data_IF_646050085492
#
_entry.id   IF_646050085492
#
_cell.length_a   1.000
_cell.length_b   1.000
_cell.length_c   1.000
_cell.angle_alpha   90.00
_cell.angle_beta   90.00
_cell.angle_gamma   90.00
#
_symmetry.space_group_name_H-M   'P 1'
#
loop_
_entity.id
_entity.type
_entity.pdbx_description
1 polymer ?
#
# COMPACT_ATOMS: atom_id res chain seq x y z
N UNK A 1 14.44 15.12 12.79
CA UNK A 1 14.28 13.80 12.74
C UNK A 1 12.70 13.68 12.13
N UNK A 2 12.39 13.04 11.17
CA UNK A 2 10.97 13.10 10.82
C UNK A 2 10.18 12.32 11.75
N UNK A 3 8.93 13.36 11.93
CA UNK A 3 8.13 12.25 13.05
C UNK A 3 7.38 10.60 11.94
N UNK A 4 6.20 10.21 13.20
CA UNK A 4 5.74 9.00 12.45
C UNK A 4 4.58 9.82 11.65
N UNK A 5 4.00 10.70 12.23
CA UNK A 5 3.32 11.43 11.48
C UNK A 5 3.66 12.05 9.57
N UNK A 6 4.99 12.24 10.22
CA UNK A 6 5.49 12.85 8.64
C UNK A 6 6.06 11.88 7.43
N UNK A 7 6.29 10.58 8.29
CA UNK A 7 6.42 9.37 7.54
C UNK A 7 5.08 8.86 6.76
N UNK A 8 3.81 8.86 7.84
CA UNK A 8 2.58 8.19 7.02
C UNK A 8 2.09 9.51 6.15
N UNK A 9 2.31 10.54 6.48
CA UNK A 9 1.90 11.41 5.17
C UNK A 9 2.79 11.30 4.08
N UNK A 10 4.03 10.96 4.20
CA UNK A 10 4.80 10.63 3.14
C UNK A 10 4.64 9.37 2.64
N UNK A 11 3.87 8.30 2.87
CA UNK A 11 3.39 7.23 2.63
C UNK A 11 2.38 6.95 1.30
N UNK A 12 1.31 8.08 2.06
CA UNK A 12 -0.28 8.75 1.30
C UNK A 12 0.16 9.29 0.42
N UNK A 13 1.50 10.17 0.32
CA UNK A 13 1.32 11.36 -1.16
C UNK A 13 2.57 10.78 -1.86
N UNK A 14 2.61 9.19 -1.92
CA UNK A 14 3.78 8.60 -2.54
C UNK A 14 2.36 7.81 -3.41
N UNK A 15 1.82 6.84 -2.51
CA UNK A 15 0.37 6.31 -3.49
C UNK A 15 -0.69 7.08 -4.06
N UNK A 16 -0.38 8.86 -4.11
CA UNK A 16 -1.17 9.34 -4.33
C UNK A 16 -0.42 9.79 -5.92
N UNK A 17 0.89 9.65 -6.05
CA UNK A 17 1.90 10.91 -6.74
C UNK A 17 2.16 9.76 -7.67
N UNK A 18 2.41 8.64 -7.65
CA UNK A 18 3.01 7.41 -8.56
C UNK A 18 1.65 7.17 -9.74
N UNK A 19 0.69 7.68 -9.57
CA UNK A 19 -0.39 7.52 -10.57
C UNK A 19 -1.04 8.39 -11.48
N UNK A 20 -0.79 9.60 -11.47
CA UNK A 20 -0.64 10.39 -12.68
C UNK A 20 0.14 11.51 -13.45
N UNK A 21 -0.38 11.59 -14.48
CA UNK A 21 0.25 12.84 -15.46
C UNK A 21 0.39 13.85 -14.49
N UNK A 22 -0.60 14.07 -13.46
CA UNK A 22 -0.08 15.63 -12.61
C UNK A 22 0.97 15.46 -11.55
N UNK A 23 1.64 15.03 -11.61
CA UNK A 23 2.78 14.55 -10.92
C UNK A 23 3.41 15.97 -10.18
N UNK A 24 3.91 16.57 -11.66
CA UNK A 24 4.37 18.08 -11.67
C UNK A 24 3.53 18.95 -10.25
N UNK A 25 2.27 18.98 -10.33
CA UNK A 25 1.10 19.70 -9.70
C UNK A 25 1.49 20.02 -8.17
N UNK A 26 1.25 18.11 -8.15
CA UNK A 26 1.44 17.59 -6.70
C UNK A 26 2.46 17.98 -5.82
N UNK A 27 3.49 17.25 -6.48
CA UNK A 27 5.02 17.61 -6.24
C UNK A 27 5.42 19.43 -5.78
N UNK A 28 5.41 19.82 -6.95
CA UNK A 28 5.42 21.04 -7.05
C UNK A 28 4.41 22.30 -5.63
N UNK A 29 2.98 21.80 -5.46
CA UNK A 29 2.58 22.30 -4.00
C UNK A 29 3.39 21.88 -3.15
N UNK A 30 4.27 21.12 -3.02
CA UNK A 30 4.70 20.41 -1.43
C UNK A 30 5.81 20.82 -1.66
N UNK A 31 7.22 21.49 -2.65
CA UNK A 31 7.98 21.39 -3.23
C UNK A 31 8.87 20.33 -2.89
N UNK A 32 8.54 19.49 -3.04
CA UNK A 32 9.58 17.92 -2.55
C UNK A 32 9.54 17.06 -3.59
N UNK A 33 10.51 16.64 -3.76
CA UNK A 33 10.60 15.73 -5.40
C UNK A 33 10.21 14.48 -4.76
N UNK A 34 9.95 13.32 -5.86
CA UNK A 34 10.18 12.29 -5.26
C UNK A 34 10.97 10.85 -4.80
N UNK A 35 12.22 11.63 -4.90
CA UNK A 35 13.39 10.85 -4.33
C UNK A 35 13.85 11.27 -3.23
N UNK A 36 12.94 13.25 -2.83
CA UNK A 36 12.92 13.07 -0.88
C UNK A 36 11.95 12.64 -0.43
N UNK A 37 10.45 12.53 -0.82
CA UNK A 37 9.52 11.68 -0.27
C UNK A 37 9.98 10.21 0.15
N UNK A 38 11.09 9.14 -0.63
CA UNK A 38 11.37 8.23 -0.19
C UNK A 38 12.92 8.28 0.65
N UNK A 39 13.25 9.07 0.45
CA UNK A 39 14.71 9.27 2.06
C UNK A 39 13.90 9.43 3.09
N UNK A 40 14.32 8.40 3.76
CA UNK A 40 14.53 9.00 5.49
C UNK A 40 15.94 7.73 6.36
N UNK A 41 16.05 8.67 6.84
CA UNK A 41 17.60 8.17 7.49
C UNK A 41 17.49 7.16 8.07
N UNK A 42 18.18 6.31 7.56
CA UNK A 42 18.84 5.00 8.21
C UNK A 42 19.36 4.85 10.12
N UNK A 43 18.12 4.21 11.10
CA UNK A 43 18.47 4.09 12.34
C UNK A 43 19.13 2.95 12.70
N UNK A 44 19.59 1.60 11.39
CA UNK A 44 20.24 0.72 11.82
C UNK A 44 20.43 -0.03 10.60
N UNK A 45 21.29 -1.40 11.14
CA UNK A 45 22.11 -1.92 9.95
C UNK A 45 21.35 -2.40 9.24
N UNK A 46 19.95 -2.57 9.19
CA UNK A 46 18.92 -3.79 8.58
C UNK A 46 17.67 -2.52 8.31
N UNK A 47 17.38 -3.25 6.94
CA UNK A 47 15.60 -2.08 6.92
C UNK A 47 14.67 -3.16 6.95
N UNK A 48 13.87 -3.32 7.30
CA UNK A 48 12.86 -4.05 7.44
C UNK A 48 11.21 -3.65 6.33
N UNK A 49 11.14 -4.12 5.13
CA UNK A 49 9.68 -3.74 4.47
C UNK A 49 8.79 -4.60 4.38
N UNK A 50 7.87 -4.30 4.93
CA UNK A 50 6.18 -5.12 5.07
C UNK A 50 5.46 -4.60 4.25
N UNK A 51 4.88 -5.31 3.32
CA UNK A 51 3.40 -5.08 2.63
C UNK A 51 3.22 -6.62 3.56
N UNK A 52 1.52 -6.05 2.96
CA UNK A 52 0.25 -6.62 3.52
C UNK A 52 -0.68 -6.85 2.16
N UNK A 53 -2.35 -7.43 2.44
CA UNK A 53 -2.91 -6.92 1.77
C UNK A 53 -3.17 -6.72 0.16
N UNK A 54 -2.57 -7.39 -0.52
CA UNK A 54 -2.06 -6.65 -2.19
C UNK A 54 -3.54 -6.94 -2.58
N UNK A 55 -4.28 -8.12 -2.05
CA UNK A 55 -5.40 -8.32 -2.80
C UNK A 55 -5.30 -8.78 -4.33
N UNK A 56 -4.40 -9.02 -4.60
CA UNK A 56 -4.21 -9.62 -6.08
C UNK A 56 -4.27 -8.34 -7.03
N UNK A 57 -3.92 -7.11 -6.60
CA UNK A 57 -3.90 -5.96 -7.39
C UNK A 57 -2.31 -5.64 -7.82
N UNK A 58 -2.26 -5.64 -9.19
CA UNK A 58 -0.91 -6.36 -9.98
C UNK A 58 -1.20 -4.50 -10.99
N UNK A 59 -2.31 -4.14 -11.00
CA UNK A 59 -1.88 -2.73 -11.62
C UNK A 59 -2.68 -1.58 -10.72
N UNK A 60 -2.68 -0.26 -10.81
CA UNK A 60 -3.50 0.82 -10.35
C UNK A 60 -4.79 0.90 -10.54
N UNK A 61 -5.81 0.98 -9.42
CA UNK A 61 -7.10 1.26 -9.70
C UNK A 61 -8.17 2.48 -8.71
N UNK A 62 -8.88 2.56 -9.31
CA UNK A 62 -9.61 3.52 -8.32
C UNK A 62 -10.39 3.26 -7.54
N UNK A 63 -10.65 1.60 -7.51
CA UNK A 63 -11.22 1.33 -6.35
C UNK A 63 -10.73 0.97 -5.36
N UNK A 64 -11.40 1.75 -3.92
CA UNK A 64 -10.81 1.47 -2.82
C UNK A 64 -12.06 0.72 -1.51
N UNK A 65 -12.03 -0.34 -0.82
CA UNK A 65 -13.22 -0.50 0.12
C UNK A 65 -13.36 1.08 0.97
N UNK A 66 -14.41 0.84 1.01
CA UNK A 66 -14.85 1.70 2.42
C UNK A 66 -14.50 0.98 3.44
N UNK A 67 -14.33 2.33 4.32
CA UNK A 67 -13.78 1.86 5.94
C UNK A 67 -14.41 1.12 6.37
N UNK A 68 -14.07 0.40 7.56
CA UNK A 68 -15.31 -0.19 8.23
C UNK A 68 -15.19 -0.15 9.39
N UNK A 69 -13.70 0.40 9.98
CA UNK A 69 -13.70 0.84 11.45
C UNK A 69 -14.42 1.67 12.19
N UNK A 70 -15.66 1.77 12.27
CA UNK A 70 -16.94 2.41 12.77
C UNK A 70 -16.79 2.09 14.03
N UNK A 71 -16.98 2.99 15.14
CA UNK A 71 -17.78 3.17 16.26
C UNK A 71 -19.36 2.93 16.31
N UNK A 72 -19.97 2.30 17.53
CA UNK A 72 -20.54 1.96 18.08
C UNK A 72 -21.27 2.61 19.37
N UNK A 73 -22.05 3.47 19.54
CA UNK A 73 -22.71 4.22 20.81
C UNK A 73 -21.59 4.97 21.24
N UNK A 74 -20.85 4.91 22.46
CA UNK A 74 -20.29 5.85 23.32
C UNK A 74 -18.76 5.55 22.34
N UNK A 75 -18.50 4.49 21.59
CA UNK A 75 -17.04 4.78 20.71
C UNK A 75 -17.20 5.20 19.46
N UNK A 76 -18.51 6.01 19.06
CA UNK A 76 -18.36 6.58 17.98
C UNK A 76 -17.53 7.54 17.28
N UNK A 77 -16.72 8.00 16.88
CA UNK A 77 -16.12 8.69 16.52
C UNK A 77 -14.93 9.59 17.16
N UNK A 78 -14.16 8.49 17.80
CA UNK A 78 -13.14 8.70 19.01
C UNK A 78 -12.06 7.24 18.39
N UNK A 79 -10.84 7.06 18.71
CA UNK A 79 -9.77 6.39 18.42
C UNK A 79 -10.07 5.31 19.32
N UNK A 80 -10.36 4.12 18.43
CA UNK A 80 -9.30 3.81 16.87
C UNK A 80 -10.46 3.53 16.04
N UNK A 81 -11.94 4.16 16.48
CA UNK A 81 -13.19 4.18 15.86
C UNK A 81 -13.24 5.36 14.66
N UNK A 82 -12.24 5.91 14.06
CA UNK A 82 -12.00 7.04 12.92
C UNK A 82 -12.50 7.06 11.83
N UNK A 83 -13.27 7.54 11.40
CA UNK A 83 -13.51 7.70 9.67
C UNK A 83 -14.40 8.30 9.20
N UNK A 84 -13.95 8.95 7.73
CA UNK A 84 -14.60 9.95 7.22
C UNK A 84 -13.57 11.52 7.99
N UNK A 85 -14.70 12.10 7.89
CA UNK A 85 -14.69 13.27 8.49
C UNK A 85 -14.07 13.78 9.78
N UNK A 86 -14.32 12.70 10.82
CA UNK A 86 -13.61 12.71 12.03
C UNK A 86 -12.22 11.84 11.55
N UNK A 87 -11.25 11.35 10.81
CA UNK A 87 -10.37 11.24 10.70
C UNK A 87 -10.10 12.08 10.25
N UNK A 88 -10.30 13.02 9.26
CA UNK A 88 -9.63 13.91 8.92
C UNK A 88 -9.49 15.24 10.04
N UNK A 89 -10.53 15.42 10.74
CA UNK A 89 -10.48 16.49 12.18
C UNK A 89 -9.39 16.12 12.76
N UNK A 90 -9.39 14.75 13.44
CA UNK A 90 -8.52 14.33 14.86
C UNK A 90 -6.98 13.79 14.07
N UNK A 91 -6.32 13.99 12.88
CA UNK A 91 -5.14 13.88 12.60
C UNK A 91 -5.01 15.40 11.60
N UNK A 92 -5.90 16.16 12.00
CA UNK A 92 -5.64 17.65 11.02
C UNK A 92 -4.98 17.47 9.84
N UNK A 93 -5.96 16.37 9.34
CA UNK A 93 -5.82 16.24 7.59
C UNK A 93 -6.92 17.61 6.81
N UNK A 94 -6.58 18.44 5.93
CA UNK A 94 -7.17 19.64 4.93
C UNK A 94 -7.90 18.57 4.37
N UNK A 95 -9.35 18.87 4.44
CA UNK A 95 -10.10 18.21 3.22
C UNK A 95 -10.10 18.72 1.67
N UNK A 96 -10.56 17.68 0.77
CA UNK A 96 -9.67 17.92 -0.48
C UNK A 96 -7.90 17.91 -0.86
N UNK A 97 -7.38 17.32 -0.13
CA UNK A 97 -5.69 17.02 0.01
C UNK A 97 -5.92 15.39 -0.40
N UNK A 98 -4.18 15.66 -1.30
CA UNK A 98 -4.06 13.86 -1.47
C UNK A 98 -3.93 12.89 -0.07
N UNK A 99 -3.78 13.84 1.14
CA UNK A 99 -3.88 12.65 2.11
C UNK A 99 -5.38 12.27 2.80
N UNK A 100 -6.47 13.40 2.36
CA UNK A 100 -7.18 13.22 2.45
C UNK A 100 -8.17 11.79 1.95
N UNK A 101 -7.74 12.09 0.38
CA UNK A 101 -7.99 11.06 -0.80
C UNK A 101 -7.61 9.80 -0.50
N UNK A 102 -6.15 9.13 -0.01
CA UNK A 102 -5.54 8.67 0.31
C UNK A 102 -6.03 7.75 1.65
N UNK A 103 -6.59 8.32 2.30
CA UNK A 103 -6.96 8.04 4.09
C UNK A 103 -8.62 7.72 4.33
N UNK A 104 -9.29 8.52 3.47
CA UNK A 104 -10.84 8.67 3.24
C UNK A 104 -11.46 8.61 2.03
N UNK A 105 -12.76 7.95 2.10
CA UNK A 105 -14.01 8.35 1.50
C UNK A 105 -14.59 9.66 1.05
N UNK A 106 -14.27 10.77 2.16
CA UNK A 106 -14.81 11.74 1.67
C UNK A 106 -14.44 12.79 0.61
N UNK A 107 -15.66 13.05 -0.14
CA UNK A 107 -15.55 13.14 -1.34
C UNK A 107 -14.00 12.44 -2.56
N UNK A 108 -14.74 11.11 -2.45
CA UNK A 108 -14.02 10.02 -3.36
C UNK A 108 -13.98 10.55 -4.60
N UNK A 109 -14.95 10.92 -5.14
CA UNK A 109 -15.04 10.93 -6.48
C UNK A 109 -14.56 11.58 -7.06
N UNK A 110 -14.81 12.78 -6.37
CA UNK A 110 -13.98 14.19 -7.18
C UNK A 110 -12.13 14.08 -6.97
N UNK A 111 -12.20 13.52 -5.91
CA UNK A 111 -10.71 13.35 -5.46
C UNK A 111 -10.00 12.17 -6.62
N UNK A 112 -10.56 11.52 -6.73
CA UNK A 112 -10.26 10.11 -7.89
C UNK A 112 -10.52 10.69 -9.14
N UNK A 113 -10.84 11.57 -9.43
CA UNK A 113 -10.48 12.25 -11.02
C UNK A 113 -9.27 13.66 -10.74
N UNK A 114 -8.57 13.75 -9.65
CA UNK A 114 -8.07 14.89 -9.31
C UNK A 114 -6.67 13.66 -9.05
N UNK A 115 -6.68 12.99 -8.68
CA UNK A 115 -5.39 12.29 -8.05
C UNK A 115 -5.20 11.43 -9.05
N UNK A 116 -6.19 10.35 -9.64
CA UNK A 116 -6.28 9.32 -9.89
C UNK A 116 -6.06 8.21 -9.36
N UNK A 117 -5.97 6.86 -10.02
CA UNK A 117 -5.72 5.92 -9.03
C UNK A 117 -4.93 5.19 -8.31
N UNK A 118 -5.08 4.64 -7.44
CA UNK A 118 -4.03 3.93 -5.86
C UNK A 118 -3.59 2.73 -5.94
N UNK A 119 -2.62 2.59 -5.82
CA UNK A 119 -1.87 0.65 -5.37
C UNK A 119 -0.86 0.33 -6.79
N UNK A 120 -1.24 -0.63 -6.66
CA UNK A 120 -0.68 -1.50 -7.80
C UNK A 120 0.45 -1.98 -7.16
N UNK A 121 0.87 -2.94 -7.56
CA UNK A 121 2.07 -3.91 -6.97
C UNK A 121 3.46 -3.56 -8.02
N UNK A 122 2.63 -3.41 -9.67
CA UNK A 122 4.05 -2.13 -10.21
C UNK A 122 4.34 -0.99 -9.60
N UNK A 123 3.53 -0.54 -8.79
CA UNK A 123 4.38 0.57 -8.17
C UNK A 123 5.13 0.94 -6.94
N UNK A 124 4.14 -0.64 -6.02
CA UNK A 124 5.01 -1.15 -4.60
C UNK A 124 6.58 -1.52 -4.90
N UNK A 125 6.36 -2.39 -6.16
CA UNK A 125 7.66 -2.97 -6.92
C UNK A 125 8.96 -2.21 -7.01
N UNK A 126 8.50 -0.77 -7.49
CA UNK A 126 9.75 0.46 -8.02
C UNK A 126 10.19 0.93 -6.55
N UNK A 127 8.69 1.39 -5.67
CA UNK A 127 9.21 1.94 -4.41
C UNK A 127 10.10 0.85 -3.47
N UNK A 128 10.48 -0.43 -3.37
CA UNK A 128 10.82 -1.52 -3.05
C UNK A 128 12.28 -1.72 -3.64
N UNK A 129 12.43 -1.44 -5.16
CA UNK A 129 13.87 -1.30 -6.04
C UNK A 129 14.33 -0.08 -5.63
N UNK A 130 13.90 0.82 -5.29
CA UNK A 130 14.82 2.23 -4.96
C UNK A 130 15.00 2.22 -3.45
N UNK A 131 14.41 1.41 -2.65
CA UNK A 131 14.71 1.07 -0.87
C UNK A 131 16.37 0.40 -0.78
N UNK A 132 16.01 -0.39 -1.75
CA UNK A 132 17.18 -1.62 -2.14
C UNK A 132 18.29 -0.84 -2.52
N UNK A 133 18.25 -0.39 -3.40
CA UNK A 133 19.53 0.15 -4.03
C UNK A 133 19.89 1.76 -3.26
N UNK A 134 19.14 2.06 -2.02
CA UNK A 134 19.44 2.99 -1.58
C UNK A 134 20.45 2.20 -0.36
N UNK A 135 19.48 1.53 0.22
CA UNK A 135 20.01 0.44 1.30
C UNK A 135 21.48 -0.52 1.11
N UNK A 136 21.22 -0.93 0.16
CA UNK A 136 21.83 -2.37 -0.22
C UNK A 136 21.32 -3.06 -0.15
N UNK A 137 21.10 -4.06 -0.94
CA UNK A 137 19.52 -5.33 -1.00
C UNK A 137 20.12 -6.19 -0.35
N UNK A 138 21.72 -6.85 -0.10
CA UNK A 138 21.53 -7.24 1.14
C UNK A 138 21.38 -7.08 2.78
N UNK A 139 20.98 -5.48 2.54
CA UNK A 139 20.30 -5.38 3.80
C UNK A 139 18.97 -4.91 4.10
N UNK A 140 18.21 -5.21 3.03
CA UNK A 140 16.53 -4.58 2.97
C UNK A 140 16.00 -6.78 3.21
N UNK A 141 15.26 -6.72 4.16
CA UNK A 141 14.44 -7.46 4.26
C UNK A 141 12.84 -7.53 3.90
N UNK A 142 12.20 -7.84 2.71
CA UNK A 142 11.08 -7.45 2.14
C UNK A 142 10.10 -8.93 3.33
N UNK A 143 8.98 -8.52 4.28
CA UNK A 143 8.08 -9.89 4.43
C UNK A 143 6.93 -9.29 3.91
N UNK A 144 5.96 -10.21 3.50
CA UNK A 144 4.85 -10.39 3.33
C UNK A 144 3.55 -11.03 4.21
N UNK A 145 2.97 -10.20 4.91
CA UNK A 145 1.89 -10.25 5.78
C UNK A 145 0.71 -11.41 5.49
N UNK A 146 0.72 -11.45 4.45
CA UNK A 146 -0.28 -12.61 3.36
C UNK A 146 -1.72 -12.02 3.17
N UNK A 147 -2.72 -12.20 2.47
CA UNK A 147 -3.97 -11.84 1.69
C UNK A 147 -3.54 -11.27 0.42
N UNK A 148 -2.64 -12.05 -0.12
CA UNK A 148 -1.80 -10.91 -1.25
C UNK A 148 -2.53 -11.35 -2.44
N UNK A 149 -2.74 -13.25 -2.94
CA UNK A 149 -3.51 -13.99 -3.61
C UNK A 149 -4.59 -13.93 -4.34
N UNK A 150 -5.23 -13.34 -3.61
CA UNK A 150 -6.58 -13.03 -3.82
C UNK A 150 -7.24 -11.74 -3.84
N UNK A 151 -8.39 -11.42 -4.32
CA UNK A 151 -9.26 -10.00 -4.39
C UNK A 151 -9.65 -9.38 -6.00
N UNK A 152 -8.89 -9.74 -6.82
CA UNK A 152 -8.91 -9.22 -8.01
C UNK A 152 -9.87 -10.24 -9.04
N UNK A 153 -10.14 -9.49 -9.98
CA UNK A 153 -11.04 -10.58 -11.28
C UNK A 153 -9.97 -11.45 -11.86
N UNK A 154 -8.34 -10.84 -12.26
CA UNK A 154 -7.38 -11.50 -12.74
C UNK A 154 -6.88 -12.68 -11.88
N UNK A 155 -7.02 -12.16 -11.10
CA UNK A 155 -6.04 -13.46 -9.72
C UNK A 155 -7.38 -14.56 -9.01
N UNK A 156 -8.38 -14.49 -8.91
CA UNK A 156 -9.74 -15.21 -9.29
C UNK A 156 -9.67 -15.99 -10.27
N UNK A 157 -9.83 -15.71 -11.34
CA UNK A 157 -9.41 -16.74 -12.67
C UNK A 157 -7.64 -17.37 -12.85
N UNK A 158 -6.80 -16.95 -12.67
CA UNK A 158 -5.26 -17.70 -12.26
C UNK A 158 -5.74 -18.42 -11.19
N UNK A 159 -6.87 -18.02 -10.16
CA UNK A 159 -6.26 -18.90 -8.70
C UNK A 159 -5.57 -18.56 -7.90
N UNK A 160 -4.55 -17.51 -7.86
CA UNK A 160 -3.38 -16.93 -7.23
C UNK A 160 -1.95 -17.29 -7.98
N UNK A 161 -2.15 -18.04 -9.00
CA UNK A 161 -0.93 -17.83 -9.96
C UNK A 161 -0.45 -16.69 -10.39
N UNK A 162 -0.96 -15.47 -11.02
CA UNK A 162 -0.60 -14.55 -10.99
C UNK A 162 -0.36 -13.83 -10.23
N UNK A 163 -0.43 -13.65 -9.11
CA UNK A 163 0.26 -13.05 -7.80
C UNK A 163 1.44 -13.76 -7.47
N UNK A 164 1.51 -15.11 -7.31
CA UNK A 164 2.61 -16.05 -7.05
C UNK A 164 3.70 -15.87 -8.33
N UNK A 165 3.79 -15.45 -9.31
CA UNK A 165 4.75 -15.40 -10.51
C UNK A 165 5.00 -13.75 -9.98
N UNK A 166 4.53 -12.87 -10.01
CA UNK A 166 4.59 -11.25 -9.58
C UNK A 166 5.36 -11.33 -8.13
N UNK A 167 5.08 -12.14 -7.30
CA UNK A 167 5.75 -12.18 -6.06
C UNK A 167 7.19 -12.78 -6.22
N UNK A 168 7.37 -13.82 -7.47
CA UNK A 168 8.98 -14.37 -7.42
C UNK A 168 9.99 -13.17 -7.67
N UNK A 169 9.27 -12.62 -8.75
CA UNK A 169 9.95 -11.49 -9.23
C UNK A 169 10.25 -10.03 -8.26
N UNK A 170 9.25 -9.76 -7.06
CA UNK A 170 9.69 -9.36 -6.59
C UNK A 170 10.77 -9.23 -5.30
N UNK A 171 10.55 -11.04 -5.44
CA UNK A 171 11.42 -11.41 -4.35
C UNK A 171 11.84 -11.11 -2.85
N UNK A 172 10.39 -11.45 -2.16
CA UNK A 172 10.08 -11.38 -0.34
C UNK A 172 11.19 -12.09 0.30
N UNK A 173 11.37 -12.16 1.19
CA UNK A 173 12.88 -12.87 1.95
C UNK A 173 11.43 -13.70 2.77
N UNK A 174 10.31 -13.74 3.23
CA UNK A 174 9.71 -14.66 3.48
C UNK A 174 8.11 -14.36 3.59
N UNK A 175 7.32 -15.40 3.64
CA UNK A 175 5.51 -14.40 3.09
C UNK A 175 4.50 -15.82 4.63
N UNK A 176 4.03 -15.01 5.61
CA UNK A 176 2.70 -15.76 6.07
C UNK A 176 1.47 -15.85 5.11
N UNK A 177 1.17 -17.15 5.15
CA UNK A 177 -0.73 -17.25 4.93
C UNK A 177 -1.54 -16.38 5.25
N UNK A 178 -2.47 -15.80 4.78
CA UNK A 178 -3.62 -15.34 5.61
C UNK A 178 -4.83 -15.86 4.80
N UNK A 179 -5.38 -14.88 3.97
CA UNK A 179 -6.62 -15.56 3.35
C UNK A 179 -6.49 -16.65 1.60
N UNK A 180 -4.69 -16.80 1.47
CA UNK A 180 -4.12 -17.76 0.63
C UNK A 180 -5.45 -19.06 0.73
N UNK A 181 -6.25 -19.46 1.57
CA UNK A 181 -6.31 -20.80 1.36
C UNK A 181 -7.67 -21.15 1.07
N UNK A 182 -8.63 -19.51 0.71
CA UNK A 182 -9.71 -19.48 0.30
C UNK A 182 -10.03 -20.33 -1.59
N UNK A 183 -8.79 -20.11 -1.99
CA UNK A 183 -8.56 -21.43 -3.16
C UNK A 183 -8.81 -22.69 -2.78
N UNK A 184 -8.60 -23.00 -1.51
CA UNK A 184 -9.03 -24.45 -1.48
C UNK A 184 -7.27 -25.22 -0.93
N UNK A 185 -7.27 -26.36 -0.30
CA UNK A 185 -5.74 -26.84 0.35
C UNK A 185 -5.35 -26.76 -0.83
N UNK A 186 -5.42 -27.97 -1.81
CA UNK A 186 -4.93 -28.61 -2.88
C UNK A 186 -4.52 -27.32 -4.05
N UNK A 187 -5.22 -26.38 -4.39
CA UNK A 187 -4.67 -25.17 -4.95
C UNK A 187 -3.82 -24.38 -4.28
N UNK A 188 -3.56 -24.31 -2.47
CA UNK A 188 -2.74 -23.94 -1.81
C UNK A 188 -1.44 -24.49 -2.05
N UNK A 189 -1.53 -26.00 -2.33
CA UNK A 189 -0.46 -26.83 -2.46
C UNK A 189 0.30 -26.65 -3.28
N UNK A 190 -0.26 -26.79 -4.52
CA UNK A 190 0.62 -26.10 -5.90
C UNK A 190 1.08 -25.04 -5.90
N UNK A 191 0.51 -23.64 -5.73
CA UNK A 191 0.87 -22.37 -5.69
C UNK A 191 1.95 -22.51 -4.70
N UNK A 192 2.44 -22.94 -3.33
CA UNK A 192 3.09 -23.28 -2.81
C UNK A 192 4.54 -23.89 -3.09
N UNK A 193 4.36 -24.87 -3.85
CA UNK A 193 5.17 -25.45 -5.22
C UNK A 193 5.87 -24.54 -6.02
N UNK A 194 5.23 -23.39 -6.43
CA UNK A 194 5.62 -22.49 -7.30
C UNK A 194 6.55 -21.28 -7.07
N UNK A 195 6.35 -21.26 -5.45
CA UNK A 195 6.35 -20.10 -4.74
C UNK A 195 8.02 -20.05 -4.60
N UNK A 196 9.14 -19.29 -4.90
CA UNK A 196 10.56 -19.02 -4.94
C UNK A 196 11.21 -18.47 -3.71
N UNK A 197 10.55 -18.19 -2.03
CA UNK A 197 10.70 -17.71 -1.43
C UNK A 197 9.96 -18.63 -0.23
N UNK A 198 10.69 -18.78 1.39
CA UNK A 198 9.73 -18.97 2.06
C UNK A 198 8.33 -18.77 2.88
#
# INVERSE_FOLDING_TARGET
>A
MKSRREFLQLAAITSAIIGSRSFSSVAAKQSLSQNELLQFDSKGQVTLLHITDLHGQLKPVYFRPPSENYGVGDFEGIPPHLVGNEFLKHFNIKPNSPLAYAHTMVDYVNLAREYGKLGGLDRTSNIIKQIRAERGDNKVLLLDGGDTWQGSYTSLKTQGADMVSAMNLLRPDAMVGHWEFTFGKDRLAELLDEMQYP
#
